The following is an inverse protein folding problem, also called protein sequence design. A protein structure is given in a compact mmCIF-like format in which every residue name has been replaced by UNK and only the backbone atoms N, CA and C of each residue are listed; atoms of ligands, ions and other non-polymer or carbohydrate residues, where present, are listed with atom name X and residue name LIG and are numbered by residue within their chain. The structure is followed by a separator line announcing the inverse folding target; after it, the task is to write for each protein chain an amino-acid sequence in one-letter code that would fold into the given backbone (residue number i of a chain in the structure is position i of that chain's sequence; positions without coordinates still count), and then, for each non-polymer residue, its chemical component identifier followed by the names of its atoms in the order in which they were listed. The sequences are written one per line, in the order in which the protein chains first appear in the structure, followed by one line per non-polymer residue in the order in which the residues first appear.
data_IF_392049656150
#
_entry.id   IF_392049656150
#
_cell.length_a   1.000
_cell.length_b   1.000
_cell.length_c   1.000
_cell.angle_alpha   90.00
_cell.angle_beta   90.00
_cell.angle_gamma   90.00
#
_symmetry.space_group_name_H-M   'P 1'
#
loop_
_entity.id
_entity.type
_entity.pdbx_description
1 polymer ?
#
# COMPACT_ATOMS: atom_id res chain seq x y z
N UNK A 1 -17.50 1.51 22.91
CA UNK A 1 -17.04 1.36 21.97
C UNK A 1 -17.69 1.84 20.96
N UNK A 2 -17.43 2.73 20.06
CA UNK A 2 -18.57 2.91 18.80
C UNK A 2 -18.34 1.69 18.14
N UNK A 3 -19.47 1.75 17.78
CA UNK A 3 -20.38 0.07 16.92
C UNK A 3 -19.79 -0.17 15.89
N UNK A 4 -19.23 1.17 14.46
CA UNK A 4 -18.72 0.87 14.02
C UNK A 4 -17.26 0.72 14.12
N UNK A 5 -16.48 0.87 15.21
CA UNK A 5 -15.25 0.12 15.85
C UNK A 5 -15.45 -1.15 15.94
N UNK A 6 -16.49 -1.62 16.83
CA UNK A 6 -16.49 -2.84 16.65
C UNK A 6 -17.08 -4.16 15.16
N UNK A 7 -17.38 -3.48 14.17
CA UNK A 7 -17.93 -3.98 13.17
C UNK A 7 -16.81 -4.05 12.00
N UNK A 8 -15.59 -2.77 12.44
CA UNK A 8 -14.36 -2.95 11.21
C UNK A 8 -13.79 -3.84 12.49
N UNK A 9 -13.61 -3.80 13.32
CA UNK A 9 -12.60 -5.48 14.33
C UNK A 9 -13.40 -6.72 13.80
N UNK A 10 -14.29 -7.02 13.78
CA UNK A 10 -15.07 -7.65 12.87
C UNK A 10 -14.85 -8.17 11.81
N UNK A 11 -14.51 -7.32 11.22
CA UNK A 11 -14.80 -7.48 9.31
C UNK A 11 -13.43 -7.90 9.09
N UNK A 12 -12.17 -6.90 10.17
CA UNK A 12 -10.32 -6.95 9.45
C UNK A 12 -10.40 -8.73 9.98
N UNK A 13 -11.26 -9.07 11.38
CA UNK A 13 -10.53 -10.62 11.93
C UNK A 13 -11.12 -11.28 10.47
N UNK A 14 -12.43 -11.26 10.10
CA UNK A 14 -12.65 -12.45 9.59
C UNK A 14 -11.89 -12.45 8.09
N UNK A 15 -11.74 -11.53 7.10
CA UNK A 15 -11.16 -10.88 6.59
C UNK A 15 -9.52 -11.79 6.18
N UNK A 16 -8.79 -11.52 7.37
CA UNK A 16 -7.65 -11.70 7.64
C UNK A 16 -7.67 -13.44 7.86
N UNK A 17 -8.42 -14.02 8.22
CA UNK A 17 -8.88 -15.70 8.09
C UNK A 17 -8.85 -16.05 6.63
N UNK A 18 -8.91 -14.85 5.78
CA UNK A 18 -9.64 -15.50 4.35
C UNK A 18 -8.37 -15.41 3.46
N UNK A 19 -7.66 -14.32 3.96
CA UNK A 19 -6.30 -14.07 2.94
C UNK A 19 -5.45 -15.34 3.32
N UNK A 20 -5.23 -15.96 2.32
CA UNK A 20 -4.31 -17.27 2.47
C UNK A 20 -2.86 -17.12 2.66
N UNK A 21 -2.49 -17.92 3.08
CA UNK A 21 -0.88 -17.77 4.28
C UNK A 21 -0.85 -16.67 4.69
N UNK A 22 -1.60 -16.29 5.22
CA UNK A 22 -1.64 -14.85 6.09
C UNK A 22 -2.08 -15.12 7.34
N UNK A 23 -0.65 -14.54 8.46
CA UNK A 23 -1.10 -15.03 9.70
C UNK A 23 -0.38 -13.68 10.86
N UNK A 24 -0.93 -13.01 11.12
CA UNK A 24 -0.66 -11.82 12.17
C UNK A 24 -0.75 -12.10 13.22
N UNK A 25 -0.37 -11.16 14.48
CA UNK A 25 0.08 -11.49 15.93
C UNK A 25 -1.26 -10.60 16.02
N UNK A 26 -1.54 -10.33 17.12
CA UNK A 26 -2.78 -9.72 17.88
C UNK A 26 -2.25 -8.43 17.81
N UNK A 27 -0.92 -7.70 18.09
CA UNK A 27 0.08 -6.65 17.97
C UNK A 27 -0.20 -6.06 16.87
N UNK A 28 0.04 -6.51 15.87
CA UNK A 28 -0.45 -6.29 14.32
C UNK A 28 -1.56 -6.12 14.32
N UNK A 29 -2.58 -6.45 15.14
CA UNK A 29 -3.85 -6.44 14.33
C UNK A 29 -4.30 -5.09 15.19
N UNK A 30 -4.23 -4.78 16.13
CA UNK A 30 -4.30 -3.60 17.12
C UNK A 30 -3.69 -3.04 16.30
N UNK A 31 -2.31 -2.84 15.89
CA UNK A 31 -1.76 -1.70 14.83
C UNK A 31 -2.50 -1.22 13.81
N UNK A 32 -2.96 -2.40 13.20
CA UNK A 32 -3.49 -1.81 11.93
C UNK A 32 -5.68 -1.23 12.37
N UNK A 33 -5.46 -1.65 13.29
CA UNK A 33 -7.08 -1.13 13.71
C UNK A 33 -6.68 0.70 14.60
N UNK A 34 -5.22 0.70 14.88
CA UNK A 34 -5.27 1.95 15.10
C UNK A 34 -4.95 2.82 14.42
N UNK A 35 -4.77 1.88 13.47
CA UNK A 35 -3.91 2.89 11.88
C UNK A 35 -5.24 3.45 11.76
N UNK A 36 -6.03 2.09 11.78
CA UNK A 36 -7.69 3.13 10.93
C UNK A 36 -8.68 3.67 11.30
N UNK A 37 -8.83 3.91 12.66
CA UNK A 37 -9.19 4.75 13.51
C UNK A 37 -8.59 6.35 13.34
N UNK A 38 -7.17 6.65 13.42
CA UNK A 38 -6.52 7.73 13.14
C UNK A 38 -6.81 7.45 11.90
N UNK A 39 -6.96 6.96 10.40
CA UNK A 39 -6.94 7.59 9.38
C UNK A 39 -8.42 7.70 8.99
N UNK A 40 -9.44 7.41 9.83
CA UNK A 40 -10.89 8.02 9.84
C UNK A 40 -11.10 8.66 10.39
N UNK A 41 -10.19 9.52 11.62
CA UNK A 41 -10.77 10.82 12.43
C UNK A 41 -9.88 11.81 11.53
N UNK A 42 -8.34 11.57 11.00
CA UNK A 42 -7.87 12.51 9.94
C UNK A 42 -8.78 12.82 8.80
N UNK A 43 -9.12 11.75 7.80
CA UNK A 43 -9.98 12.16 6.87
C UNK A 43 -11.08 13.10 6.83
N UNK A 44 -12.03 13.11 8.11
CA UNK A 44 -12.72 14.08 8.42
C UNK A 44 -12.51 15.74 7.69
N UNK A 45 -10.91 15.88 8.65
CA UNK A 45 -10.46 16.99 8.03
C UNK A 45 -9.64 17.28 6.75
N UNK A 46 -8.56 15.83 6.46
CA UNK A 46 -7.98 16.45 5.43
C UNK A 46 -8.18 15.84 3.95
N UNK A 47 -9.18 14.99 3.94
CA UNK A 47 -9.66 14.64 2.95
C UNK A 47 -8.13 13.18 2.14
N UNK A 48 -7.84 12.43 3.50
CA UNK A 48 -6.89 11.60 2.48
C UNK A 48 -7.14 10.37 1.88
N UNK A 49 -8.59 9.96 2.12
CA UNK A 49 -8.99 9.07 1.18
C UNK A 49 -10.45 9.31 0.89
N UNK A 50 -11.03 9.06 -0.56
CA UNK A 50 -12.47 9.18 -0.50
C UNK A 50 -13.44 8.13 -0.11
N UNK A 51 -12.60 7.11 0.46
CA UNK A 51 -13.82 6.13 1.14
C UNK A 51 -13.82 6.87 2.41
N UNK A 52 -15.01 6.60 3.37
CA UNK A 52 -15.71 6.96 4.62
C UNK A 52 -15.51 6.60 5.78
N UNK A 53 -16.25 5.35 5.43
CA UNK A 53 -16.32 4.06 6.18
C UNK A 53 -15.26 3.50 6.51
N UNK A 54 -15.75 3.17 8.06
CA UNK A 54 -14.75 2.62 8.43
C UNK A 54 -14.70 0.68 8.09
N UNK A 55 -15.83 0.62 8.39
CA UNK A 55 -15.97 -0.94 7.92
C UNK A 55 -15.15 -1.15 6.20
N UNK A 56 -16.12 -0.20 5.15
CA UNK A 56 -15.81 -0.58 3.88
C UNK A 56 -14.01 0.18 3.61
N UNK A 57 -13.36 1.06 4.69
CA UNK A 57 -11.94 0.95 4.62
C UNK A 57 -11.17 -0.37 5.09
N UNK A 58 -11.98 -1.23 5.60
CA UNK A 58 -11.28 -2.45 6.13
C UNK A 58 -10.90 -3.24 4.73
N UNK A 59 -11.75 -3.48 3.82
CA UNK A 59 -12.13 -4.20 2.79
C UNK A 59 -10.67 -3.38 1.98
N UNK A 60 -11.21 -2.52 1.47
CA UNK A 60 -10.75 -1.60 0.47
C UNK A 60 -9.33 -0.92 0.57
N UNK A 61 -8.89 -0.89 2.19
CA UNK A 61 -7.82 -0.45 2.13
C UNK A 61 -6.48 -1.47 2.72
N UNK A 62 -7.52 -2.16 4.48
CA UNK A 62 -6.49 -3.01 4.82
C UNK A 62 -6.13 -4.04 4.17
N UNK A 63 -7.43 -4.57 4.23
CA UNK A 63 -7.47 -6.47 3.23
C UNK A 63 -6.72 -6.01 1.40
N UNK A 64 -7.16 -5.18 1.03
CA UNK A 64 -6.65 -5.03 -0.31
C UNK A 64 -4.89 -4.40 -0.24
N UNK A 65 -4.11 -4.17 0.49
CA UNK A 65 -3.09 -4.01 0.92
C UNK A 65 -2.28 -4.92 1.36
N UNK A 66 -2.89 -5.91 2.25
CA UNK A 66 -2.33 -7.12 2.81
C UNK A 66 -2.83 -8.41 1.53
N UNK A 67 -3.30 -7.77 0.63
CA UNK A 67 -3.66 -8.92 -0.40
C UNK A 67 -2.51 -9.47 -1.56
N UNK A 68 -1.20 -8.25 -1.27
CA UNK A 68 -0.33 -8.43 -2.03
C UNK A 68 1.17 -8.28 -1.52
N UNK A 69 1.10 -9.26 -0.07
CA UNK A 69 2.24 -9.62 0.44
C UNK A 69 2.94 -10.82 0.15
N UNK A 70 2.19 -11.91 -0.94
CA UNK A 70 3.10 -12.43 -1.02
C UNK A 70 4.16 -12.30 -2.25
N UNK A 71 3.74 -11.47 -2.64
CA UNK A 71 4.80 -10.44 -3.68
C UNK A 71 5.69 -9.31 -3.32
N UNK A 72 5.43 -8.75 -1.97
CA UNK A 72 6.69 -7.72 -1.47
C UNK A 72 7.46 -7.94 -1.27
N UNK A 73 8.48 -9.29 -1.50
CA UNK A 73 9.99 -9.34 -1.65
C UNK A 73 10.65 -9.45 0.18
N UNK A 74 11.51 -8.92 0.15
CA UNK A 74 12.58 -8.72 1.68
C UNK A 74 13.24 -7.40 1.31
N UNK A 75 13.58 -7.06 1.60
CA UNK A 75 14.56 -6.06 1.99
C UNK A 75 13.92 -4.64 1.96
N UNK A 76 14.14 -3.95 1.14
CA UNK A 76 14.17 -2.73 0.93
C UNK A 76 12.57 -2.58 0.15
N UNK A 77 11.69 -1.86 0.38
CA UNK A 77 10.21 -1.57 -0.37
C UNK A 77 10.03 -0.31 -0.29
N UNK A 78 9.69 0.29 -1.45
CA UNK A 78 9.18 1.73 -1.49
C UNK A 78 7.61 1.72 -2.33
N UNK A 79 6.83 2.27 -1.53
CA UNK A 79 5.21 2.96 -2.17
C UNK A 79 5.22 4.11 -2.43
N UNK A 80 5.55 4.15 -4.03
CA UNK A 80 5.20 5.20 -4.67
C UNK A 80 4.05 5.42 -4.96
N UNK A 81 3.88 6.92 -4.42
CA UNK A 81 2.45 7.46 -4.61
C UNK A 81 1.44 6.68 -3.23
N UNK A 82 1.94 6.54 -1.82
CA UNK A 82 1.75 5.88 -0.92
C UNK A 82 0.12 6.69 -0.46
N UNK A 83 0.12 7.83 -0.85
CA UNK A 83 -1.36 9.01 -0.69
C UNK A 83 -1.29 8.55 1.52
N UNK A 84 -2.26 7.88 1.84
CA UNK A 84 -2.56 7.72 3.33
C UNK A 84 -1.95 6.70 3.88
N UNK A 85 -0.88 6.01 3.46
CA UNK A 85 -0.07 5.01 3.51
C UNK A 85 -0.34 3.38 2.90
N UNK A 86 -1.23 3.69 1.65
CA UNK A 86 -1.81 3.06 1.19
C UNK A 86 -0.95 2.17 0.23
N UNK A 87 -0.30 0.78 -0.69
CA UNK A 87 -0.72 -0.23 0.31
C UNK A 87 0.99 0.07 1.83
N UNK A 88 2.02 0.44 1.43
CA UNK A 88 2.91 0.27 1.59
C UNK A 88 3.30 0.45 3.94
N UNK A 89 1.88 1.26 4.79
CA UNK A 89 1.95 0.89 5.67
C UNK A 89 1.14 -0.46 6.58
N UNK A 90 0.36 -0.75 6.04
CA UNK A 90 -0.45 -2.29 6.21
C UNK A 90 0.87 -3.01 5.93
N UNK A 91 1.50 -3.27 4.83
CA UNK A 91 2.51 -3.82 4.68
C UNK A 91 3.70 -4.05 5.77
N UNK A 92 3.88 -2.84 6.15
CA UNK A 92 4.96 -2.70 7.15
C UNK A 92 4.68 -3.00 8.55
N UNK A 93 3.70 -3.12 8.66
CA UNK A 93 2.77 -3.22 10.03
C UNK A 93 2.47 -5.17 9.81
N UNK A 94 2.13 -5.92 8.65
CA UNK A 94 2.45 -6.76 8.69
C UNK A 94 3.42 -7.42 8.91
N UNK A 95 5.03 -7.24 8.06
CA UNK A 95 6.09 -7.52 7.87
C UNK A 95 7.09 -6.58 8.59
N UNK A 96 7.47 -6.83 10.00
CA UNK A 96 8.50 -5.69 10.30
C UNK A 96 9.63 -5.80 10.08
N UNK A 97 10.21 -6.90 9.17
CA UNK A 97 11.49 -7.22 8.72
C UNK A 97 11.95 -7.00 7.65
N UNK A 98 10.66 -5.82 6.78
CA UNK A 98 10.78 -5.07 5.62
C UNK A 98 11.15 -3.41 6.10
N UNK A 99 12.26 -2.61 5.20
CA UNK A 99 12.04 -1.49 4.86
C UNK A 99 11.32 -0.78 3.99
N UNK A 100 10.27 0.07 4.51
CA UNK A 100 9.20 0.62 4.08
C UNK A 100 9.53 2.10 3.46
N UNK A 101 9.45 2.52 2.69
CA UNK A 101 9.69 3.88 2.08
C UNK A 101 8.28 4.47 1.67
N UNK A 102 7.47 5.28 2.27
CA UNK A 102 6.33 5.89 1.81
C UNK A 102 6.88 7.18 1.51
N UNK A 103 6.81 7.08 0.01
CA UNK A 103 6.91 8.67 -0.76
C UNK A 103 5.40 8.74 -0.70
N UNK A 104 5.06 10.30 -0.60
CA UNK A 104 3.68 10.99 -1.70
C UNK A 104 4.18 12.24 -1.85
N UNK A 105 3.88 13.25 -2.84
CA UNK A 105 4.48 14.57 -2.78
C UNK A 105 3.60 15.65 -2.19
N UNK A 106 2.72 14.93 -1.38
CA UNK A 106 1.88 15.99 -0.14
C UNK A 106 1.75 16.13 0.90
N UNK A 107 2.38 16.97 1.22
CA UNK A 107 2.79 17.30 2.57
C UNK A 107 1.45 16.93 3.96
N UNK A 108 0.42 17.04 3.44
CA UNK A 108 -0.66 16.84 4.66
C UNK A 108 -0.33 14.93 4.66
N UNK A 109 -0.21 14.30 3.46
CA UNK A 109 -0.30 13.05 3.72
C UNK A 109 1.19 12.38 4.69
N UNK A 110 2.13 12.68 4.15
CA UNK A 110 3.49 12.90 4.84
C UNK A 110 3.03 13.45 6.25
N UNK A 111 2.50 14.66 6.80
CA UNK A 111 2.23 14.68 8.34
C UNK A 111 1.77 13.55 8.91
N UNK A 112 0.52 12.96 8.46
CA UNK A 112 -0.19 11.99 8.85
C UNK A 112 0.58 10.81 9.05
N UNK A 113 1.30 10.19 7.80
CA UNK A 113 2.43 9.61 8.24
C UNK A 113 3.44 9.47 9.09
N UNK A 114 3.49 10.61 9.24
CA UNK A 114 4.85 10.76 10.34
C UNK A 114 3.82 10.78 11.69
N UNK A 115 2.33 11.31 11.88
CA UNK A 115 1.26 11.12 12.96
C UNK A 115 1.84 9.44 13.78
N UNK A 116 1.34 8.34 12.80
CA UNK A 116 0.87 7.19 12.56
C UNK A 116 2.41 6.47 12.97
N UNK A 117 3.76 6.68 12.39
CA UNK A 117 4.81 6.09 12.77
C UNK A 117 5.34 6.42 13.90
N UNK A 118 5.35 7.88 14.57
CA UNK A 118 5.07 8.37 16.14
C UNK A 118 4.15 7.27 16.95
N UNK A 119 2.40 7.13 16.99
CA UNK A 119 1.66 6.49 17.24
C UNK A 119 1.55 5.22 17.83
N UNK A 120 2.16 4.76 16.52
CA UNK A 120 2.26 2.86 16.89
C UNK A 120 3.44 2.51 17.23
N UNK A 121 4.88 3.62 17.10
CA UNK A 121 5.82 3.13 17.39
C UNK A 121 6.32 2.56 16.27
N UNK A 122 6.20 2.71 14.96
CA UNK A 122 6.54 1.98 13.89
C UNK A 122 8.22 2.42 13.12
N UNK A 123 9.23 1.39 13.22
CA UNK A 123 10.41 1.61 13.33
C UNK A 123 11.06 1.76 12.01
N UNK A 124 10.14 0.67 11.07
CA UNK A 124 10.56 0.28 9.61
C UNK A 124 10.05 0.71 8.42
N UNK A 125 9.35 2.08 8.60
CA UNK A 125 8.60 3.13 7.72
C UNK A 125 9.50 4.20 8.14
N UNK A 126 9.67 4.84 6.23
CA UNK A 126 10.36 6.39 6.25
C UNK A 126 9.31 6.62 5.19
N UNK A 127 8.38 8.17 6.16
CA UNK A 127 7.80 8.85 5.40
C UNK A 127 8.45 9.60 4.62
N UNK A 128 8.59 9.80 3.41
CA UNK A 128 9.32 11.37 2.49
C UNK A 128 8.41 11.74 1.46
N UNK A 129 8.98 13.43 1.67
CA UNK A 129 8.12 13.97 0.79
C UNK A 129 8.75 14.48 -0.38
N UNK A 130 8.21 13.92 -1.60
CA UNK A 130 8.76 14.01 -3.10
C UNK A 130 8.13 13.52 -4.15
N UNK A 131 8.07 14.20 -5.35
CA UNK A 131 7.57 13.48 -6.70
C UNK A 131 8.51 12.65 -6.49
N UNK A 132 8.05 11.34 -7.50
CA UNK A 132 9.21 10.69 -7.62
C UNK A 132 9.66 10.43 -8.74
N UNK A 133 9.27 10.96 -9.52
CA UNK A 133 10.15 11.57 -11.01
C UNK A 133 11.25 12.42 -10.83
N UNK A 134 11.09 13.26 -9.77
CA UNK A 134 12.40 14.38 -9.19
C UNK A 134 13.26 13.47 -8.03
N UNK A 135 13.07 12.59 -7.66
CA UNK A 135 13.70 12.16 -6.36
C UNK A 135 14.41 11.29 -6.43
N UNK A 136 15.68 11.04 -5.80
CA UNK A 136 16.72 10.28 -6.18
C UNK A 136 16.70 9.29 -4.99
N UNK A 137 16.77 8.11 -4.83
CA UNK A 137 16.88 7.44 -3.95
C UNK A 137 18.08 7.30 -3.66
N UNK A 138 19.18 7.14 -2.23
CA UNK A 138 20.73 7.34 -1.98
C UNK A 138 20.84 5.61 -2.10
N UNK A 139 19.69 4.98 -2.06
CA UNK A 139 20.05 3.13 -2.13
C UNK A 139 19.03 2.76 -2.97
N UNK A 140 19.51 1.66 -3.98
CA UNK A 140 18.08 0.99 -4.63
C UNK A 140 16.99 0.53 -3.31
N UNK A 141 16.20 -0.06 -4.22
CA UNK A 141 14.83 -0.68 -3.67
C UNK A 141 15.17 -2.53 -4.58
N UNK A 142 14.35 -3.38 -3.60
CA UNK A 142 14.30 -4.40 -3.87
C UNK A 142 12.89 -4.46 -4.94
N UNK A 143 11.88 -4.39 -4.05
CA UNK A 143 10.28 -3.76 -4.89
C UNK A 143 9.89 -2.58 -4.75
N UNK A 144 9.41 -2.28 -5.76
CA UNK A 144 8.74 -0.84 -6.11
C UNK A 144 7.00 -0.90 -6.25
N UNK A 145 6.33 -0.73 -5.13
CA UNK A 145 4.81 -0.90 -5.02
C UNK A 145 4.13 0.41 -5.36
N UNK A 146 3.10 0.38 -6.50
CA UNK A 146 2.17 1.14 -6.20
C UNK A 146 0.90 1.31 -6.71
N UNK A 147 0.03 1.92 -6.02
CA UNK A 147 -1.78 2.16 -6.19
C UNK A 147 -2.25 3.27 -7.33
N UNK A 148 -1.06 4.23 -7.21
CA UNK A 148 -1.40 5.49 -7.50
C UNK A 148 -1.81 5.68 -9.06
N UNK A 149 -0.64 5.19 -9.89
CA UNK A 149 -0.42 5.16 -10.98
C UNK A 149 -1.74 5.00 -12.48
N UNK A 150 -1.89 5.64 -13.39
CA UNK A 150 -2.63 6.00 -14.23
C UNK A 150 -2.38 4.82 -15.00
N UNK A 151 -1.11 4.77 -15.96
CA UNK A 151 -0.81 3.69 -16.51
C UNK A 151 0.66 2.38 -15.83
N UNK A 152 0.84 1.41 -16.31
CA UNK A 152 1.78 0.74 -16.27
C UNK A 152 3.10 1.50 -16.94
N UNK A 153 3.00 1.90 -18.04
CA UNK A 153 4.07 2.93 -18.58
C UNK A 153 4.48 4.12 -17.88
N UNK A 154 3.96 4.91 -17.20
CA UNK A 154 3.71 5.93 -16.41
C UNK A 154 4.64 5.73 -15.39
N UNK A 155 4.25 4.48 -14.51
CA UNK A 155 4.70 4.30 -13.53
C UNK A 155 6.43 3.30 -13.42
N UNK A 156 6.29 2.74 -14.39
CA UNK A 156 7.87 2.22 -15.19
C UNK A 156 8.75 3.17 -15.51
N UNK A 157 7.84 4.23 -16.32
CA UNK A 157 9.07 5.77 -16.54
C UNK A 157 9.49 6.31 -15.46
N UNK A 158 8.79 6.66 -14.52
CA UNK A 158 9.00 6.76 -13.20
C UNK A 158 9.87 6.66 -12.20
N UNK A 159 9.99 5.37 -12.41
CA UNK A 159 10.91 4.57 -11.25
C UNK A 159 12.25 4.64 -11.71
N UNK A 160 12.48 4.64 -13.70
CA UNK A 160 13.50 4.55 -14.20
C UNK A 160 14.29 5.40 -14.07
N UNK A 161 13.41 7.17 -14.02
CA UNK A 161 13.58 8.29 -13.69
C UNK A 161 14.76 8.83 -12.14
N UNK A 162 13.80 7.88 -11.18
CA UNK A 162 14.54 7.98 -10.03
C UNK A 162 15.41 6.93 -9.73
N UNK A 163 15.96 6.48 -10.81
CA UNK A 163 17.39 5.57 -10.82
C UNK A 163 17.53 4.35 -9.94
N UNK A 164 16.16 3.67 -10.22
CA UNK A 164 15.72 2.38 -9.24
C UNK A 164 15.42 1.15 -10.52
N UNK A 165 16.91 1.20 -11.24
CA UNK A 165 16.33 0.51 -12.31
C UNK A 165 16.91 -1.54 -12.45
N UNK A 166 16.94 -1.71 -11.29
CA UNK A 166 17.05 -3.47 -10.58
C UNK A 166 15.80 -3.75 -9.91
N UNK A 167 15.02 -2.96 -9.92
CA UNK A 167 13.90 -3.37 -8.41
C UNK A 167 12.78 -4.16 -9.16
N UNK A 168 11.98 -4.57 -8.78
CA UNK A 168 10.81 -5.50 -9.22
C UNK A 168 9.51 -4.88 -8.89
N UNK A 169 8.69 -4.24 -9.95
CA UNK A 169 7.63 -3.62 -9.78
C UNK A 169 6.28 -4.21 -9.67
N UNK A 170 5.50 -3.37 -8.63
CA UNK A 170 4.28 -4.36 -8.32
C UNK A 170 3.25 -3.25 -8.18
N UNK A 171 2.30 -3.23 -9.66
CA UNK A 171 1.24 -2.84 -9.46
C UNK A 171 0.05 -2.89 -9.40
N UNK A 172 -0.90 -2.51 -8.82
CA UNK A 172 -2.08 -2.78 -7.94
C UNK A 172 -2.66 -2.16 -9.34
N UNK A 173 -3.81 -2.86 -9.32
CA UNK A 173 -4.55 -2.36 -10.84
C UNK A 173 -6.09 -2.72 -10.48
N UNK A 174 -7.01 -2.30 -10.81
CA UNK A 174 -8.80 -2.90 -10.44
C UNK A 174 -8.87 -3.65 -11.23
N UNK A 175 -8.91 -3.37 -13.03
CA UNK A 175 -9.39 -4.32 -13.52
C UNK A 175 -7.94 -5.17 -14.09
N UNK A 176 -8.24 -5.99 -15.15
CA UNK A 176 -7.27 -6.22 -16.00
C UNK A 176 -6.79 -5.23 -16.90
N UNK A 177 -5.40 -5.31 -17.07
CA UNK A 177 -4.69 -3.75 -17.89
C UNK A 177 -4.51 -4.41 -19.39
N UNK A 178 -5.04 -5.19 -20.04
CA UNK A 178 -4.68 -5.64 -21.24
C UNK A 178 -3.60 -4.91 -21.93
N UNK A 179 -4.23 -3.33 -22.11
CA UNK A 179 -3.99 -2.70 -23.50
C UNK A 179 -2.70 -1.98 -22.17
N UNK A 180 -2.66 -1.27 -21.22
CA UNK A 180 -1.35 -1.08 -20.98
C UNK A 180 -0.05 -1.61 -21.17
N UNK A 181 -0.19 -3.37 -20.73
CA UNK A 181 0.60 -4.48 -20.85
C UNK A 181 0.90 -4.29 -22.11
N UNK A 182 0.59 -4.03 -23.52
CA UNK A 182 0.62 -4.08 -24.86
C UNK A 182 1.35 -2.63 -25.29
N UNK A 183 1.28 -1.51 -24.08
CA UNK A 183 1.82 -0.37 -24.69
C UNK A 183 3.00 -0.39 -23.27
N UNK A 184 3.58 -1.25 -22.91
CA UNK A 184 4.90 -1.14 -21.65
C UNK A 184 6.05 -1.33 -22.68
N UNK A 185 7.13 -0.38 -22.60
CA UNK A 185 8.24 -0.26 -23.17
C UNK A 185 9.02 -1.27 -23.25
N UNK A 186 9.92 -1.77 -24.70
CA UNK A 186 10.92 -3.13 -24.44
C UNK A 186 11.63 -3.29 -23.74
N UNK A 187 11.89 -2.43 -22.33
CA UNK A 187 12.69 -2.60 -21.72
C UNK A 187 12.24 -3.21 -20.50
N UNK A 188 10.68 -3.18 -20.13
CA UNK A 188 10.14 -3.77 -18.97
C UNK A 188 9.71 -5.11 -19.23
N UNK A 189 9.84 -6.03 -18.56
CA UNK A 189 9.26 -7.47 -18.64
C UNK A 189 8.22 -7.88 -17.58
N UNK A 190 7.38 -8.09 -17.94
CA UNK A 190 6.18 -8.81 -17.10
C UNK A 190 6.08 -9.75 -16.83
N UNK A 191 6.60 -9.91 -15.27
CA UNK A 191 6.67 -11.74 -15.05
C UNK A 191 5.57 -12.35 -14.76
N UNK A 192 4.18 -11.68 -14.20
CA UNK A 192 3.27 -12.22 -13.98
C UNK A 192 2.01 -11.55 -13.71
N UNK A 193 0.81 -11.69 -14.23
CA UNK A 193 -0.58 -11.14 -13.62
C UNK A 193 -1.08 -12.06 -12.94
N UNK A 194 -1.30 -11.54 -11.92
CA UNK A 194 -2.28 -12.27 -10.64
C UNK A 194 -3.85 -11.34 -10.38
N UNK A 195 -4.71 -11.99 -10.41
CA UNK A 195 -5.77 -11.79 -9.97
C UNK A 195 -6.02 -12.00 -8.11
N UNK A 196 -6.18 -10.50 -7.53
CA UNK A 196 -6.02 -11.14 -6.25
C UNK A 196 -7.71 -11.27 -5.55
N UNK A 197 -7.79 -11.92 -4.59
CA UNK A 197 -9.16 -12.33 -3.75
C UNK A 197 -8.74 -11.23 -2.94
N UNK A 198 -10.18 -10.27 -2.81
CA UNK A 198 -9.98 -9.26 -1.70
C UNK A 198 -11.21 -9.80 -0.55
N UNK A 199 -10.92 -10.48 0.64
CA UNK A 199 -12.20 -10.59 1.31
C UNK A 199 -12.88 -9.10 1.57
N UNK A 200 -14.44 -9.38 1.21
CA UNK A 200 -15.40 -8.36 1.27
C UNK A 200 -15.47 -7.29 0.22
N UNK A 201 -14.51 -7.27 -0.44
CA UNK A 201 -14.31 -6.73 -2.07
C UNK A 201 -14.92 -7.06 -2.68
N UNK A 202 -15.93 -7.11 -3.85
CA UNK A 202 -16.61 -7.05 -5.31
C UNK A 202 -15.80 -6.73 -6.24
N UNK A 203 -15.10 -5.76 -6.21
CA UNK A 203 -14.20 -5.31 -7.42
C UNK A 203 -13.08 -6.29 -7.47
N UNK A 204 -12.84 -6.39 -9.11
CA UNK A 204 -11.68 -6.77 -9.37
C UNK A 204 -10.50 -6.52 -9.22
N UNK A 205 -9.14 -7.04 -8.52
CA UNK A 205 -8.22 -6.70 -8.10
C UNK A 205 -6.98 -7.32 -8.90
N UNK A 206 -6.04 -6.91 -9.39
CA UNK A 206 -4.79 -7.49 -10.05
C UNK A 206 -3.57 -7.01 -9.80
N UNK A 207 -2.70 -7.75 -9.87
CA UNK A 207 -0.93 -7.17 -9.64
C UNK A 207 -0.59 -7.56 -10.53
N UNK A 208 0.45 -6.51 -11.21
CA UNK A 208 1.42 -6.90 -12.49
C UNK A 208 2.63 -6.51 -11.92
#
# INVERSE_FOLDING_TARGET
MDLSAAEAEKALTAGLRELAGLSLHAEQVDSLLCYLEQLTRWNRTYNLTAVRDPVEMVSKHLLDSLSVLPWAGQGCLLDAGTGAGLPGLPIAIARPDLQVTLLDSAGKKIRFLNHIKRQLRITNIEPVQARLEAWQAAEGFDSIISRAFTSLASFAGAVRQAGAHNSRLLAMKGRLPEEEINELPEWVQVDSVERLTVPGLQEDRHLV
#
